data_IF_703904566812
#
_entry.id   IF_703904566812
#
_cell.length_a   1.000
_cell.length_b   1.000
_cell.length_c   1.000
_cell.angle_alpha   90.00
_cell.angle_beta   90.00
_cell.angle_gamma   90.00
#
_symmetry.space_group_name_H-M   'P 1'
#
loop_
_entity.id
_entity.type
_entity.pdbx_description
1 polymer ?
#
# COMPACT_ATOMS: atom_id res chain seq x y z
N UNK A 1 10.10 5.11 28.55
CA UNK A 1 10.23 6.39 27.97
C UNK A 1 10.21 6.13 26.41
N UNK A 2 10.56 4.99 25.69
CA UNK A 2 9.72 4.58 24.25
C UNK A 2 8.16 5.37 23.72
N UNK A 3 7.24 4.92 24.46
CA UNK A 3 6.12 5.91 24.92
C UNK A 3 5.69 7.06 24.58
N UNK A 4 6.83 8.12 25.40
CA UNK A 4 6.72 9.29 25.23
C UNK A 4 7.05 9.89 24.11
N UNK A 5 8.03 9.51 23.43
CA UNK A 5 8.60 9.72 22.22
C UNK A 5 7.52 9.93 21.31
N UNK A 6 6.93 8.74 21.00
CA UNK A 6 5.91 8.78 20.21
C UNK A 6 4.78 9.44 20.50
N UNK A 7 4.30 9.78 21.51
CA UNK A 7 3.13 10.74 21.59
C UNK A 7 3.62 12.58 21.27
N UNK A 8 4.76 12.42 21.39
CA UNK A 8 5.48 14.01 20.97
C UNK A 8 5.46 14.09 19.32
N UNK A 9 5.94 13.08 18.61
CA UNK A 9 6.19 12.94 17.49
C UNK A 9 4.49 13.35 16.48
N UNK A 10 3.59 12.24 17.16
CA UNK A 10 1.82 12.25 16.62
C UNK A 10 1.68 14.09 16.81
N UNK A 11 1.57 14.46 17.82
CA UNK A 11 1.67 15.61 18.35
C UNK A 11 1.75 16.82 17.23
N UNK A 12 3.33 16.54 16.88
CA UNK A 12 4.12 17.99 16.22
C UNK A 12 3.20 17.20 14.18
N UNK A 13 3.33 16.42 14.40
CA UNK A 13 2.50 16.08 12.87
C UNK A 13 1.31 16.20 12.74
N UNK A 14 0.38 16.60 14.02
CA UNK A 14 -0.76 17.48 14.34
C UNK A 14 -0.75 19.05 13.96
N UNK A 15 0.24 19.36 14.69
CA UNK A 15 0.68 20.95 14.84
C UNK A 15 0.86 21.37 13.02
N UNK A 16 1.32 20.66 12.07
CA UNK A 16 1.68 21.07 11.21
C UNK A 16 0.22 20.70 9.93
N UNK A 17 -0.06 19.78 10.22
CA UNK A 17 -1.51 20.02 9.17
C UNK A 17 -2.42 20.90 9.51
N UNK A 18 -2.65 21.52 10.97
CA UNK A 18 -3.51 22.73 10.98
C UNK A 18 -3.32 23.95 10.02
N UNK A 19 -2.15 23.89 9.74
CA UNK A 19 -2.00 25.30 8.98
C UNK A 19 -1.35 24.82 7.37
N UNK A 20 -1.58 23.18 6.67
CA UNK A 20 -1.24 22.60 5.31
C UNK A 20 -2.19 22.72 4.69
N UNK A 21 -2.56 23.41 3.69
CA UNK A 21 -3.49 23.69 2.78
C UNK A 21 -3.29 22.10 2.14
N UNK A 22 -4.34 21.31 1.84
CA UNK A 22 -4.93 20.51 1.20
C UNK A 22 -5.28 20.98 0.13
N UNK A 23 -4.71 20.31 -1.04
CA UNK A 23 -5.20 20.70 -2.07
C UNK A 23 -6.47 19.60 -2.60
N UNK A 24 -6.20 18.55 -2.91
CA UNK A 24 -7.26 17.31 -2.73
C UNK A 24 -7.33 16.21 -1.95
N UNK A 25 -8.44 15.67 -1.77
CA UNK A 25 -8.45 13.83 -1.36
C UNK A 25 -9.67 13.12 -1.88
N UNK A 26 -9.03 11.72 -1.91
CA UNK A 26 -10.03 10.82 -2.62
C UNK A 26 -10.51 9.65 -1.71
N UNK A 27 -11.62 9.36 -1.08
CA UNK A 27 -12.06 8.79 -0.55
C UNK A 27 -12.24 7.29 -1.35
N UNK A 28 -12.10 5.90 -0.89
CA UNK A 28 -12.65 4.72 -1.57
C UNK A 28 -13.15 3.75 -0.28
N UNK A 29 -13.92 3.24 -0.98
CA UNK A 29 -14.63 1.62 0.28
C UNK A 29 -14.50 0.84 -1.62
N UNK A 30 -13.70 -0.60 -0.90
CA UNK A 30 -13.37 -1.63 -2.16
C UNK A 30 -13.73 -2.72 -1.39
N UNK A 31 -14.37 -3.64 -2.19
CA UNK A 31 -14.85 -5.01 -1.67
C UNK A 31 -14.07 -5.44 -2.68
N UNK A 32 -13.52 -6.69 -2.18
CA UNK A 32 -12.79 -7.70 -2.72
C UNK A 32 -13.03 -9.12 -2.42
N UNK A 33 -13.00 -9.93 -3.25
CA UNK A 33 -13.15 -11.57 -3.19
C UNK A 33 -12.48 -12.22 -4.25
N UNK A 34 -11.58 -12.98 -3.59
CA UNK A 34 -10.55 -14.06 -4.31
C UNK A 34 -10.26 -15.25 -3.59
N UNK A 35 -9.81 -15.88 -4.60
CA UNK A 35 -9.19 -17.10 -3.46
C UNK A 35 -7.63 -17.97 -4.31
N UNK A 36 -6.74 -19.02 -4.30
CA UNK A 36 -5.57 -18.70 -4.30
C UNK A 36 -4.83 -17.74 -3.37
N UNK A 37 -5.21 -17.48 -2.08
CA UNK A 37 -4.74 -17.07 -1.52
C UNK A 37 -3.51 -17.29 -0.90
N UNK A 38 -2.13 -17.26 -0.35
CA UNK A 38 -0.73 -18.09 0.43
C UNK A 38 -0.70 -17.03 1.75
N UNK A 39 -1.56 -17.50 2.90
CA UNK A 39 -1.46 -16.88 4.30
C UNK A 39 0.10 -17.94 5.05
N UNK A 40 1.17 -17.93 4.80
CA UNK A 40 2.15 -18.84 5.51
C UNK A 40 1.89 -19.34 6.86
N UNK A 41 1.68 -18.34 7.80
CA UNK A 41 1.37 -18.32 9.08
C UNK A 41 0.19 -18.56 9.79
N UNK A 42 -0.62 -19.14 8.78
CA UNK A 42 -2.53 -19.66 9.00
C UNK A 42 -2.34 -20.95 8.27
N UNK A 43 -2.40 -21.16 7.52
CA UNK A 43 -2.62 -22.27 6.54
C UNK A 43 -1.32 -23.08 5.92
N UNK A 44 0.02 -22.10 6.19
CA UNK A 44 1.43 -22.55 6.07
C UNK A 44 1.62 -22.13 3.79
N UNK A 45 2.62 -22.90 3.38
CA UNK A 45 3.26 -21.62 2.37
C UNK A 45 2.89 -22.28 1.12
N UNK A 46 2.21 -23.42 1.13
CA UNK A 46 1.90 -23.53 -0.10
C UNK A 46 -0.04 -24.49 -0.06
N UNK A 47 -0.37 -23.82 0.71
CA UNK A 47 -1.77 -24.03 1.06
C UNK A 47 -3.06 -22.81 0.59
N UNK A 48 -3.66 -23.39 -0.58
CA UNK A 48 -4.67 -21.89 -0.57
C UNK A 48 -5.75 -21.28 0.39
N UNK A 49 -5.53 -20.48 0.51
CA UNK A 49 -7.12 -19.75 1.50
C UNK A 49 -7.67 -18.91 0.53
N UNK A 50 -9.46 -18.75 0.50
CA UNK A 50 -10.17 -18.46 0.75
C UNK A 50 -10.92 -16.83 1.38
N UNK A 51 -10.93 -15.71 0.91
CA UNK A 51 -11.33 -15.02 1.89
C UNK A 51 -11.94 -13.65 0.95
N UNK A 52 -12.90 -12.70 1.56
CA UNK A 52 -13.34 -11.52 1.13
C UNK A 52 -12.34 -10.55 1.92
N UNK A 53 -12.56 -9.25 1.37
CA UNK A 53 -11.78 -7.86 2.01
C UNK A 53 -12.26 -6.79 1.82
N UNK A 54 -12.74 -5.76 2.96
CA UNK A 54 -12.66 -4.58 2.68
C UNK A 54 -12.00 -4.05 3.20
N UNK A 55 -11.26 -2.71 2.26
CA UNK A 55 -10.84 -1.98 1.86
C UNK A 55 -11.16 -0.38 2.24
N UNK A 56 -10.70 -0.01 3.11
CA UNK A 56 -11.61 1.36 3.17
C UNK A 56 -9.78 2.80 3.19
N UNK A 57 -10.25 3.28 2.16
CA UNK A 57 -8.15 4.32 1.55
C UNK A 57 -8.76 5.42 1.75
N UNK A 58 -7.53 5.75 1.77
CA UNK A 58 -7.75 8.06 1.56
C UNK A 58 -6.19 7.91 0.80
N UNK A 59 -6.04 8.96 0.09
CA UNK A 59 -5.11 9.40 -0.83
C UNK A 59 -5.63 10.62 -0.58
N UNK A 60 -4.42 11.93 -0.30
CA UNK A 60 -4.66 13.16 -0.50
C UNK A 60 -3.57 13.89 -0.65
N UNK A 61 -3.59 15.21 -1.45
CA UNK A 61 -2.63 15.97 -1.99
C UNK A 61 -2.38 17.29 -1.14
N UNK A 62 -1.55 18.12 -0.34
CA UNK A 62 -0.99 18.92 0.86
C UNK A 62 -0.06 19.44 -0.07
N UNK A 63 0.30 21.09 0.55
CA UNK A 63 1.63 21.98 0.43
C UNK A 63 2.45 21.29 0.87
N UNK A 64 2.83 20.27 2.00
CA UNK A 64 3.58 19.80 2.25
C UNK A 64 4.52 18.55 1.67
N UNK A 65 3.53 17.84 0.61
CA UNK A 65 3.34 16.52 0.02
C UNK A 65 2.08 15.73 0.24
N UNK A 66 2.26 14.36 0.13
CA UNK A 66 0.71 13.60 0.43
C UNK A 66 0.44 12.95 1.37
N UNK A 67 -0.45 12.25 1.59
CA UNK A 67 -1.06 11.34 2.72
C UNK A 67 -1.50 10.10 1.49
N UNK A 68 -1.38 8.84 2.61
CA UNK A 68 -1.94 7.35 1.93
C UNK A 68 -2.36 6.77 3.52
N UNK A 69 -3.49 6.47 3.27
CA UNK A 69 -3.28 5.16 4.07
C UNK A 69 -4.65 3.96 3.79
N UNK A 70 -4.64 2.99 4.20
CA UNK A 70 -5.79 2.21 3.90
C UNK A 70 -5.59 1.42 4.99
N UNK A 71 -7.10 0.88 5.01
CA UNK A 71 -6.95 -0.46 6.36
C UNK A 71 -7.80 -1.65 5.66
N UNK A 72 -7.65 -2.82 5.35
CA UNK A 72 -7.87 -4.08 5.08
C UNK A 72 -8.15 -4.66 6.16
N UNK A 73 -9.57 -4.85 5.82
CA UNK A 73 -10.67 -6.40 6.87
C UNK A 73 -10.46 -7.15 6.12
N UNK A 74 -10.02 -8.47 6.28
CA UNK A 74 -10.13 -9.71 5.51
C UNK A 74 -10.71 -10.66 6.35
N UNK A 75 -11.94 -12.35 5.56
CA UNK A 75 -12.40 -12.21 6.16
C UNK A 75 -13.08 -13.59 5.19
N UNK A 76 -12.73 -14.46 5.79
CA UNK A 76 -13.00 -16.13 4.92
C UNK A 76 -11.85 -17.35 5.70
N UNK A 77 -12.12 -18.71 5.31
CA UNK A 77 -11.52 -19.79 5.53
C UNK A 77 -10.60 -20.25 6.89
N UNK A 78 -11.01 -19.22 8.03
CA UNK A 78 -10.43 -19.40 9.10
C UNK A 78 -9.42 -18.08 9.32
N UNK A 79 -8.94 -17.27 8.11
CA UNK A 79 -8.37 -16.23 7.86
C UNK A 79 -9.17 -14.49 8.15
N UNK A 80 -8.88 -14.58 9.53
CA UNK A 80 -9.72 -13.32 10.05
C UNK A 80 -8.66 -12.78 10.51
N UNK A 81 -8.40 -10.66 9.84
CA UNK A 81 -7.17 -10.10 9.82
C UNK A 81 -7.34 -8.61 9.70
N UNK A 82 -7.09 -7.69 10.36
CA UNK A 82 -7.02 -6.39 10.10
C UNK A 82 -5.89 -6.07 9.58
N UNK A 83 -5.21 -5.24 8.66
CA UNK A 83 -3.66 -4.61 8.37
C UNK A 83 -3.98 -3.40 8.06
N UNK A 84 -3.19 -2.44 8.83
CA UNK A 84 -3.40 -1.49 8.19
C UNK A 84 -2.01 -0.47 7.49
N UNK A 85 -1.92 0.34 6.67
CA UNK A 85 -0.65 1.08 6.22
C UNK A 85 -0.96 2.38 6.32
N UNK A 86 -0.29 3.05 7.10
CA UNK A 86 -0.02 4.92 6.98
C UNK A 86 1.14 5.15 6.92
N UNK A 87 1.02 6.08 5.23
CA UNK A 87 2.33 6.56 4.85
C UNK A 87 2.02 7.94 3.98
N UNK A 88 2.70 9.30 4.74
CA UNK A 88 2.68 10.39 4.90
C UNK A 88 4.21 10.63 3.93
N UNK A 89 4.01 11.13 2.74
CA UNK A 89 5.33 11.43 1.77
C UNK A 89 5.54 13.44 1.85
N UNK A 90 7.10 13.28 2.78
CA UNK A 90 7.04 15.13 2.40
C UNK A 90 7.79 15.54 1.34
N UNK A 91 7.49 16.54 0.45
CA UNK A 91 8.24 17.02 -0.43
C UNK A 91 9.25 17.71 -0.15
N UNK A 92 11.01 17.24 -0.28
CA UNK A 92 12.13 18.63 -0.06
C UNK A 92 11.85 18.94 -1.50
N UNK A 93 11.69 19.01 -2.44
CA UNK A 93 12.23 19.08 -3.84
C UNK A 93 11.10 19.12 -4.95
N UNK A 94 10.70 19.88 -5.50
CA UNK A 94 10.00 20.03 -6.79
C UNK A 94 10.74 20.10 -8.22
N UNK A 95 10.37 19.65 -9.04
CA UNK A 95 11.50 19.59 -9.85
C UNK A 95 10.88 19.58 -11.80
N UNK A 96 11.28 20.56 -12.44
CA UNK A 96 11.07 20.59 -14.29
C UNK A 96 11.52 19.16 -14.83
N UNK A 97 11.19 18.17 -15.40
CA UNK A 97 11.62 17.34 -16.38
C UNK A 97 11.14 16.26 -15.75
N UNK A 98 11.64 14.64 -16.06
CA UNK A 98 11.24 13.38 -15.97
C UNK A 98 11.17 13.24 -14.11
N UNK A 99 12.24 14.00 -13.52
CA UNK A 99 11.64 13.85 -11.87
C UNK A 99 11.23 14.95 -11.78
N UNK A 100 10.45 14.80 -11.10
CA UNK A 100 9.10 16.13 -11.19
C UNK A 100 9.10 16.56 -8.97
N UNK A 101 9.42 15.50 -8.26
CA UNK A 101 9.97 15.90 -6.81
C UNK A 101 10.91 14.88 -6.38
N UNK A 102 11.25 14.95 -5.28
CA UNK A 102 12.26 14.03 -4.15
C UNK A 102 11.41 14.50 -3.19
N UNK A 103 11.23 13.01 -2.41
CA UNK A 103 10.32 12.99 -1.43
C UNK A 103 11.18 12.51 -0.07
N UNK A 104 10.73 12.45 1.14
CA UNK A 104 11.18 11.88 2.49
C UNK A 104 9.64 11.15 2.59
N UNK A 105 9.75 9.64 3.37
CA UNK A 105 8.90 9.05 3.34
C UNK A 105 8.73 8.56 4.47
N UNK A 106 8.10 8.07 5.00
CA UNK A 106 7.23 7.24 6.17
C UNK A 106 6.38 6.46 5.75
N UNK A 107 6.54 5.20 6.20
CA UNK A 107 5.60 4.31 6.09
C UNK A 107 5.10 3.45 7.86
N UNK A 108 4.47 3.17 8.36
CA UNK A 108 3.87 2.42 9.38
C UNK A 108 2.94 1.32 8.37
N UNK A 109 3.10 0.34 9.06
CA UNK A 109 2.22 -1.16 9.04
C UNK A 109 2.26 -1.79 10.15
N UNK A 110 0.86 -2.22 10.26
CA UNK A 110 0.15 -2.72 11.32
C UNK A 110 -0.71 -3.62 11.15
N UNK A 111 -0.40 -4.92 11.71
CA UNK A 111 -1.52 -5.98 11.52
C UNK A 111 -1.28 -7.23 13.18
N UNK A 112 -1.76 -7.77 12.81
CA UNK A 112 -2.12 -9.19 14.07
C UNK A 112 -0.65 -9.43 14.15
N UNK A 113 0.17 -8.76 15.29
CA UNK A 113 1.70 -9.41 16.22
C UNK A 113 2.50 -8.70 15.37
N UNK A 114 2.31 -7.37 14.52
CA UNK A 114 3.72 -6.68 13.81
C UNK A 114 3.15 -5.63 14.20
N UNK A 115 4.20 -4.64 14.04
CA UNK A 115 4.39 -2.97 14.07
C UNK A 115 5.79 -3.09 12.85
N UNK A 116 5.47 -2.75 11.90
CA UNK A 116 7.25 -1.97 10.82
C UNK A 116 7.16 -0.40 10.68
N UNK A 117 7.85 -0.01 10.62
CA UNK A 117 8.06 1.64 10.58
C UNK A 117 9.33 1.50 9.67
N UNK A 118 9.05 2.29 8.07
CA UNK A 118 9.63 1.94 7.13
C UNK A 118 10.20 3.85 7.12
N UNK A 119 11.81 4.01 6.70
CA UNK A 119 11.91 4.85 6.44
C UNK A 119 12.58 5.47 5.28
N UNK A 120 12.51 6.06 4.42
CA UNK A 120 12.75 6.29 2.90
C UNK A 120 12.49 7.36 2.81
N UNK A 121 13.19 7.51 1.09
CA UNK A 121 13.23 8.83 -0.20
C UNK A 121 12.58 8.36 -1.02
N UNK A 122 11.95 9.16 -2.12
CA UNK A 122 11.68 8.48 -3.00
C UNK A 122 11.78 10.10 -4.00
N UNK A 123 11.45 9.25 -5.31
CA UNK A 123 11.09 10.35 -6.60
C UNK A 123 9.97 10.11 -7.32
N UNK A 124 9.06 10.72 -7.23
CA UNK A 124 7.76 11.07 -8.47
C UNK A 124 8.52 10.86 -9.61
N UNK A 125 7.73 10.60 -11.02
CA UNK A 125 8.51 10.64 -12.11
C UNK A 125 7.60 11.33 -13.28
N UNK A 126 7.24 11.73 -14.48
CA UNK A 126 6.66 12.08 -15.29
C UNK A 126 6.92 10.90 -15.81
N UNK A 127 6.15 10.40 -16.93
CA UNK A 127 6.07 9.49 -18.00
C UNK A 127 5.18 9.61 -18.70
N UNK A 128 5.40 9.63 -20.06
CA UNK A 128 4.25 9.73 -21.29
C UNK A 128 3.51 8.49 -21.25
N UNK A 129 2.12 8.79 -20.72
CA UNK A 129 1.59 7.71 -20.74
C UNK A 129 0.85 7.23 -19.47
N UNK A 130 1.67 7.42 -18.64
CA UNK A 130 1.08 6.79 -17.32
C UNK A 130 0.70 8.53 -16.42
N UNK A 131 -0.29 8.53 -14.88
CA UNK A 131 -0.91 9.40 -14.22
C UNK A 131 0.47 9.64 -13.24
N UNK A 132 0.69 8.97 -13.03
CA UNK A 132 1.42 8.83 -11.95
C UNK A 132 2.48 7.53 -11.41
N UNK A 133 4.03 7.88 -11.69
CA UNK A 133 4.78 6.82 -10.98
C UNK A 133 5.48 7.54 -10.07
N UNK A 134 5.79 6.63 -9.26
CA UNK A 134 6.45 6.50 -8.14
C UNK A 134 7.72 5.76 -7.79
N UNK A 135 9.31 6.24 -7.65
CA UNK A 135 10.12 4.95 -7.60
C UNK A 135 10.62 5.54 -5.23
N UNK A 136 10.71 4.48 -5.12
CA UNK A 136 10.48 4.75 -3.76
C UNK A 136 11.60 3.35 -2.47
N UNK A 137 12.43 4.17 -2.12
CA UNK A 137 13.59 3.18 -1.37
C UNK A 137 13.41 3.66 -0.21
N UNK A 138 13.10 2.33 1.64
CA UNK A 138 12.70 2.17 2.68
C UNK A 138 14.19 1.48 3.08
N UNK A 139 14.38 1.41 4.73
CA UNK A 139 14.97 0.91 5.26
C UNK A 139 13.75 0.90 6.30
N UNK A 140 13.45 -0.75 6.45
CA UNK A 140 12.57 -0.94 7.25
C UNK A 140 12.94 -1.62 8.57
N UNK A 141 12.26 -0.83 10.15
CA UNK A 141 12.53 -1.81 11.10
C UNK A 141 11.08 -2.40 11.67
N UNK A 142 11.48 -3.46 11.71
CA UNK A 142 10.45 -4.65 11.72
C UNK A 142 9.94 -4.95 13.36
N UNK A 143 9.07 -4.92 13.55
CA UNK A 143 8.78 -4.83 14.98
C UNK A 143 8.08 -5.88 15.12
N UNK A 144 7.96 -7.49 15.55
CA UNK A 144 7.13 -8.69 16.05
C UNK A 144 7.00 -9.05 16.86
N UNK A 145 5.38 -9.52 17.60
CA UNK A 145 5.62 -10.38 18.49
C UNK A 145 6.02 -11.75 18.59
N UNK A 146 6.91 -12.16 18.92
CA UNK A 146 7.26 -13.67 18.93
C UNK A 146 8.70 -14.13 18.48
N UNK A 147 8.98 -13.59 17.02
CA UNK A 147 10.26 -13.77 16.46
C UNK A 147 10.43 -12.29 15.77
N UNK A 148 12.00 -12.57 16.15
CA UNK A 148 12.73 -11.46 15.20
C UNK A 148 12.91 -11.91 13.66
N UNK A 149 12.67 -10.89 12.87
CA UNK A 149 12.71 -11.06 11.97
C UNK A 149 13.76 -10.52 11.02
N UNK A 150 14.60 -9.53 11.91
CA UNK A 150 15.37 -8.92 11.16
C UNK A 150 14.67 -7.90 10.60
N UNK A 151 15.81 -6.72 10.42
CA UNK A 151 15.35 -5.83 9.37
C UNK A 151 15.85 -5.47 7.98
N UNK A 152 15.10 -5.03 7.07
CA UNK A 152 14.78 -4.90 5.83
C UNK A 152 15.19 -3.77 4.84
N UNK A 153 15.52 -3.48 3.68
CA UNK A 153 15.25 -3.09 2.88
C UNK A 153 13.61 -2.75 2.01
N UNK A 154 13.22 -2.00 1.41
CA UNK A 154 11.97 -2.27 0.50
C UNK A 154 12.52 -1.32 -0.85
N UNK A 155 12.12 -1.70 -1.86
CA UNK A 155 12.08 -0.80 -3.03
C UNK A 155 10.66 -1.00 -3.64
N UNK A 156 9.94 -0.03 -3.40
CA UNK A 156 8.70 0.18 -4.15
C UNK A 156 8.11 1.24 -5.12
N UNK A 157 7.65 1.05 -6.21
CA UNK A 157 6.98 1.44 -7.00
C UNK A 157 5.42 1.31 -7.34
N UNK A 158 5.19 2.68 -7.12
CA UNK A 158 3.82 3.07 -7.31
C UNK A 158 2.97 3.71 -8.65
N UNK A 159 2.61 3.10 -8.90
CA UNK A 159 2.16 3.73 -10.25
C UNK A 159 0.69 4.05 -10.80
N UNK A 160 -0.11 4.36 -11.73
CA UNK A 160 -1.55 4.74 -12.50
C UNK A 160 -1.27 5.39 -13.60
N UNK A 161 -2.25 4.89 -14.57
CA UNK A 161 -3.01 4.70 -15.93
C UNK A 161 -4.19 4.83 -15.77
N UNK A 162 -4.24 5.69 -16.53
CA UNK A 162 -6.09 5.58 -17.36
C UNK A 162 -6.34 6.18 -18.26
N UNK A 163 -7.26 5.72 -19.28
CA UNK A 163 -7.98 5.68 -20.53
C UNK A 163 -9.32 5.84 -20.99
N UNK A 164 -10.04 6.78 -20.90
CA UNK A 164 -11.28 6.92 -20.74
C UNK A 164 -12.06 6.47 -19.52
N UNK A 165 -12.75 4.95 -19.54
CA UNK A 165 -13.24 4.73 -18.40
C UNK A 165 -12.50 3.42 -17.49
N UNK A 166 -11.05 3.11 -18.44
CA UNK A 166 -10.23 2.05 -17.98
C UNK A 166 -9.81 2.78 -17.19
N UNK A 167 -9.09 1.87 -16.09
CA UNK A 167 -7.86 2.38 -15.06
C UNK A 167 -7.22 1.54 -14.58
N UNK A 168 -6.11 1.37 -14.49
CA UNK A 168 -4.72 -0.11 -14.19
C UNK A 168 -4.04 1.30 -13.08
N UNK A 169 -4.05 0.78 -11.91
CA UNK A 169 -3.35 1.51 -11.02
C UNK A 169 -2.46 0.36 -9.86
N UNK A 170 -1.63 0.43 -9.58
CA UNK A 170 -0.97 -0.52 -8.52
C UNK A 170 -0.02 0.07 -7.45
N UNK A 171 0.75 -1.35 -7.38
CA UNK A 171 2.13 -1.15 -6.62
C UNK A 171 3.03 -2.22 -6.95
N UNK A 172 4.57 -2.20 -6.85
CA UNK A 172 5.26 -3.12 -6.52
C UNK A 172 6.46 -3.39 -5.52
N UNK A 173 6.37 -3.85 -4.93
CA UNK A 173 7.12 -4.13 -3.09
C UNK A 173 8.28 -4.84 -3.29
N UNK A 174 9.76 -4.96 -3.38
CA UNK A 174 10.21 -5.90 -3.22
C UNK A 174 11.12 -5.58 -2.21
N UNK A 175 11.14 -6.72 -1.48
CA UNK A 175 11.90 -6.58 0.05
C UNK A 175 13.12 -7.31 0.47
N UNK A 176 14.15 -6.86 0.33
CA UNK A 176 15.57 -7.29 0.07
C UNK A 176 17.05 -7.05 1.80
N UNK A 177 17.57 -8.14 1.27
CA UNK A 177 18.76 -8.17 2.58
C UNK A 177 18.60 -7.78 4.07
N UNK A 178 17.37 -8.81 4.42
CA UNK A 178 16.94 -9.03 5.54
C UNK A 178 18.29 -9.49 6.35
N UNK A 179 18.14 -9.17 7.33
CA UNK A 179 19.44 -9.51 8.68
C UNK A 179 18.91 -10.78 9.60
N UNK A 180 17.51 -10.79 9.90
CA UNK A 180 16.82 -12.00 10.52
C UNK A 180 17.40 -13.39 9.99
N UNK A 181 17.78 -13.53 8.55
CA UNK A 181 17.66 -14.64 7.77
C UNK A 181 16.18 -15.14 7.20
N UNK A 182 15.25 -14.20 6.73
CA UNK A 182 14.34 -14.82 5.99
C UNK A 182 14.61 -14.35 4.53
N UNK A 183 13.78 -14.88 3.30
CA UNK A 183 13.99 -14.79 2.07
C UNK A 183 13.75 -12.83 1.64
N UNK A 184 14.58 -13.31 0.60
CA UNK A 184 13.76 -12.01 -0.19
C UNK A 184 12.17 -11.75 -0.97
N UNK A 185 11.68 -11.43 -0.39
CA UNK A 185 10.04 -11.53 -1.16
C UNK A 185 9.47 -10.01 -1.76
N UNK A 186 8.67 -10.15 -3.02
CA UNK A 186 8.55 -9.58 -3.90
C UNK A 186 6.88 -9.40 -3.60
N UNK A 187 6.00 -8.83 -4.06
CA UNK A 187 4.49 -7.89 -4.01
C UNK A 187 4.45 -7.46 -4.82
N UNK A 188 3.65 -8.09 -6.15
CA UNK A 188 3.08 -7.02 -7.42
C UNK A 188 1.87 -7.10 -7.22
N UNK A 189 0.77 -6.34 -6.76
CA UNK A 189 -0.73 -5.89 -6.91
C UNK A 189 -1.16 -5.10 -7.63
N UNK A 190 -1.14 -5.26 -8.96
CA UNK A 190 -2.19 -4.37 -10.10
C UNK A 190 -3.56 -4.31 -9.70
N UNK A 191 -4.80 -3.17 -9.83
CA UNK A 191 -5.74 -3.15 -10.16
C UNK A 191 -6.63 -2.86 -11.75
N UNK A 192 -7.40 -3.98 -12.28
CA UNK A 192 -7.28 -3.59 -13.68
C UNK A 192 -9.25 -3.33 -13.30
N UNK A 193 -9.71 -2.00 -13.94
CA UNK A 193 -11.07 -1.72 -13.20
C UNK A 193 -11.48 -0.90 -14.35
N UNK A 194 -12.58 -0.63 -14.86
CA UNK A 194 -13.44 -0.17 -15.67
C UNK A 194 -14.82 0.78 -14.77
N UNK A 195 -14.87 2.40 -14.82
CA UNK A 195 -15.51 3.23 -14.08
C UNK A 195 -16.91 3.08 -14.94
N UNK A 196 -17.98 2.59 -14.07
CA UNK A 196 -19.31 2.25 -15.07
C UNK A 196 -20.45 3.64 -14.42
N UNK A 197 -19.77 4.66 -12.94
CA UNK A 197 -20.63 5.36 -12.99
C UNK A 197 -21.59 6.54 -13.96
N UNK A 198 -20.61 6.53 -15.34
CA UNK A 198 -20.80 7.35 -16.57
C UNK A 198 -21.60 6.73 -16.81
N UNK A 199 -21.81 5.64 -17.29
CA UNK A 199 -23.05 4.79 -17.85
C UNK A 199 -24.45 4.90 -16.97
N UNK A 200 -23.87 4.70 -15.64
CA UNK A 200 -25.54 4.86 -14.77
C UNK A 200 -25.94 6.31 -14.00
N UNK A 201 -25.43 6.88 -14.65
CA UNK A 201 -25.56 8.28 -14.42
C UNK A 201 -24.87 8.70 -12.83
N UNK A 202 -23.86 8.30 -12.33
CA UNK A 202 -24.00 8.48 -10.92
C UNK A 202 -23.00 9.83 -10.76
N UNK A 203 -22.92 10.49 -9.84
CA UNK A 203 -21.88 11.35 -9.23
C UNK A 203 -20.47 10.58 -8.42
N UNK A 204 -19.51 10.70 -9.03
CA UNK A 204 -18.55 9.94 -8.14
C UNK A 204 -17.93 9.22 -8.87
N UNK A 205 -17.12 8.06 -8.34
CA UNK A 205 -17.15 6.84 -9.36
C UNK A 205 -17.13 5.46 -8.37
N UNK A 206 -17.79 4.74 -9.36
CA UNK A 206 -18.27 3.49 -9.31
C UNK A 206 -16.98 2.30 -10.27
N UNK A 207 -16.08 1.94 -9.50
CA UNK A 207 -15.26 1.05 -10.60
C UNK A 207 -15.21 -0.59 -10.09
N UNK A 208 -15.26 -1.36 -11.41
CA UNK A 208 -15.59 -2.62 -11.07
C UNK A 208 -14.61 -3.58 -11.94
N UNK A 209 -13.67 -4.31 -11.70
CA UNK A 209 -12.71 -5.54 -12.12
C UNK A 209 -12.40 -6.42 -11.55
N UNK A 210 -10.98 -6.46 -11.48
CA UNK A 210 -10.14 -7.74 -10.42
C UNK A 210 -8.75 -6.46 -10.16
N UNK A 211 -8.09 -7.51 -8.96
CA UNK A 211 -7.18 -7.05 -8.34
C UNK A 211 -6.24 -8.52 -9.02
N UNK A 212 -4.72 -8.39 -9.19
CA UNK A 212 -4.20 -9.17 -9.11
C UNK A 212 -2.60 -9.01 -8.51
N UNK A 213 -2.69 -10.41 -7.60
CA UNK A 213 -2.07 -10.29 -6.14
C UNK A 213 -0.66 -11.45 -6.24
N UNK A 214 0.23 -11.21 -6.97
CA UNK A 214 1.65 -11.85 -7.24
C UNK A 214 2.35 -11.04 -6.19
N UNK A 215 3.08 -12.65 -5.39
CA UNK A 215 3.77 -12.70 -4.25
C UNK A 215 5.06 -13.80 -4.63
N UNK A 216 6.38 -13.81 -4.27
CA UNK A 216 7.07 -14.45 -4.31
C UNK A 216 7.50 -14.80 -2.58
N UNK A 217 7.89 -15.75 -2.31
CA UNK A 217 8.02 -15.72 -0.89
C UNK A 217 7.31 -15.09 0.16
N UNK A 218 6.44 -15.41 0.10
CA UNK A 218 5.19 -14.12 0.64
C UNK A 218 6.01 -13.75 2.24
N UNK A 219 5.82 -12.32 2.84
CA UNK A 219 6.70 -12.07 4.10
C UNK A 219 7.81 -12.73 4.70
N UNK A 220 8.72 -13.22 3.60
CA UNK A 220 9.93 -13.87 3.77
C UNK A 220 9.99 -15.11 3.94
N UNK A 221 8.89 -15.67 3.39
CA UNK A 221 8.96 -17.23 3.89
C UNK A 221 8.71 -17.98 2.99
N UNK A 222 10.12 -19.00 2.44
CA UNK A 222 10.89 -19.81 1.45
C UNK A 222 8.97 -20.51 0.78
N UNK A 223 9.10 -20.40 -0.69
CA UNK A 223 8.43 -21.02 -1.06
C UNK A 223 6.48 -20.57 -1.04
N UNK A 224 6.39 -19.58 -0.26
CA UNK A 224 5.01 -19.11 -0.08
C UNK A 224 5.13 -18.40 -1.34
N UNK A 225 4.84 -18.86 -2.10
CA UNK A 225 4.44 -18.27 -3.62
C UNK A 225 2.69 -18.02 -4.03
N UNK A 226 2.26 -16.46 -3.92
CA UNK A 226 1.24 -16.48 -4.27
C UNK A 226 0.72 -15.90 -5.91
N UNK A 227 -0.66 -16.60 -6.49
CA UNK A 227 -0.78 -15.79 -7.63
C UNK A 227 -2.42 -15.63 -7.37
N UNK A 228 -2.95 -15.25 -7.11
CA UNK A 228 -4.19 -14.88 -6.22
C UNK A 228 -4.86 -13.68 -7.54
N UNK A 229 -6.23 -14.12 -7.89
CA UNK A 229 -6.90 -12.87 -8.84
C UNK A 229 -8.36 -12.46 -7.88
N UNK A 230 -8.75 -11.50 -7.46
CA UNK A 230 -9.78 -11.07 -7.03
C UNK A 230 -10.47 -10.68 -7.58
N UNK A 231 -12.42 -10.75 -7.59
CA UNK A 231 -13.18 -9.67 -7.81
C UNK A 231 -13.34 -8.40 -7.25
N UNK A 232 -13.11 -7.29 -7.71
CA UNK A 232 -12.71 -5.67 -7.46
C UNK A 232 -14.27 -5.63 -7.79
N UNK A 233 -14.76 -4.56 -6.52
CA UNK A 233 -15.86 -3.14 -6.71
C UNK A 233 -15.36 -2.52 -5.92
N UNK A 234 -15.33 -0.87 -6.65
CA UNK A 234 -14.60 0.22 -5.70
C UNK A 234 -15.34 1.67 -5.86
N UNK A 235 -16.00 2.14 -4.32
CA UNK A 235 -16.66 3.20 -4.54
C UNK A 235 -15.74 4.30 -4.26
N UNK A 236 -15.47 5.49 -5.28
CA UNK A 236 -15.13 6.48 -4.30
C UNK A 236 -16.25 7.73 -4.04
N UNK A 237 -16.02 8.23 -2.84
CA UNK A 237 -16.86 8.96 -1.62
C UNK A 237 -17.07 10.33 -2.17
#
# INVERSE_FOLDING_TARGET
>A
MKKTLLTLAAASALSVSAQAEQFWADNSISYLNGSSYIEPFVAGPTTDVSYSTITIEHVSGHSWGGLFYFVDMHSGDGYDDTYVEFSPKYTLAKMEGTVTAVNALYTLESGAGFDNHMFGAGVDLKVPGLNYLSVNLYRAINDKLGFDKGDDNMLGLVYGYSDGNLNIDGFMDYRFGNDGGVEDSMNLTPQITYDLAPMLGMKGKLKVGVEYSYWTNKFGVDGADQNAVSLLVKAHL
#
